data_IF_278832292161
#
_entry.id   IF_278832292161
#
_cell.length_a   1.000
_cell.length_b   1.000
_cell.length_c   1.000
_cell.angle_alpha   90.00
_cell.angle_beta   90.00
_cell.angle_gamma   90.00
#
_symmetry.space_group_name_H-M   'P 1'
#
loop_
_entity.id
_entity.type
_entity.pdbx_description
1 polymer ?
#
# COMPACT_ATOMS: atom_id res chain seq x y z
N UNK A 1 19.50 -5.33 1.17
CA UNK A 1 18.15 -5.17 1.02
C UNK A 1 18.19 -3.55 0.20
N UNK A 2 18.23 -3.78 -0.72
CA UNK A 2 18.48 -2.60 -1.94
C UNK A 2 17.00 -2.80 -2.64
N UNK A 3 15.99 -2.04 -2.04
CA UNK A 3 14.82 -1.65 -2.87
C UNK A 3 15.11 -0.95 -3.86
N UNK A 4 14.56 -1.24 -5.04
CA UNK A 4 14.80 -0.95 -6.44
C UNK A 4 13.58 0.51 -6.26
N UNK A 5 14.05 1.61 -6.81
CA UNK A 5 13.05 2.72 -6.88
C UNK A 5 12.25 2.56 -8.33
N UNK A 6 11.22 2.16 -8.57
CA UNK A 6 10.18 2.07 -9.87
C UNK A 6 10.22 3.19 -10.59
N UNK A 7 10.70 3.75 -10.16
CA UNK A 7 10.77 5.67 -11.26
C UNK A 7 12.24 5.90 -11.87
N UNK A 8 11.87 6.43 -12.97
CA UNK A 8 13.11 6.72 -13.97
C UNK A 8 12.72 8.36 -14.14
N UNK A 9 13.77 9.25 -14.12
CA UNK A 9 13.85 10.96 -14.96
C UNK A 9 14.19 10.46 -15.86
N UNK A 10 13.70 11.12 -17.06
CA UNK A 10 13.89 11.30 -18.60
C UNK A 10 14.83 12.37 -18.62
N UNK A 11 15.33 12.53 -19.80
CA UNK A 11 16.51 13.67 -20.06
C UNK A 11 16.12 14.92 -20.39
N UNK A 12 14.22 14.66 -20.42
CA UNK A 12 13.49 16.11 -20.41
C UNK A 12 13.07 16.67 -19.19
N UNK A 13 13.37 15.80 -18.31
CA UNK A 13 12.89 16.17 -16.61
C UNK A 13 11.70 15.27 -16.57
N UNK A 14 11.09 14.51 -17.61
CA UNK A 14 9.97 13.99 -16.87
C UNK A 14 9.62 12.98 -15.92
N UNK A 15 9.20 12.63 -15.23
CA UNK A 15 9.47 11.28 -14.20
C UNK A 15 8.29 10.34 -15.32
N UNK A 16 8.45 9.14 -15.19
CA UNK A 16 7.88 8.05 -15.75
C UNK A 16 8.34 6.88 -14.67
N UNK A 17 6.97 6.06 -14.35
CA UNK A 17 7.17 4.72 -14.03
C UNK A 17 7.91 3.54 -15.01
N UNK A 18 8.56 2.84 -14.07
CA UNK A 18 9.21 1.66 -15.17
C UNK A 18 8.47 0.40 -14.44
N UNK A 19 8.32 0.29 -13.03
CA UNK A 19 7.32 -0.96 -12.67
C UNK A 19 6.04 -0.76 -11.79
N UNK A 20 5.38 -1.69 -12.00
CA UNK A 20 4.35 -1.51 -11.02
C UNK A 20 3.99 -1.11 -10.00
N UNK A 21 3.85 0.23 -8.84
CA UNK A 21 3.72 -0.05 -8.27
C UNK A 21 2.64 -0.52 -7.36
N UNK A 22 2.14 -0.65 -5.94
CA UNK A 22 1.27 -1.36 -5.19
C UNK A 22 1.48 -0.33 -3.55
N UNK A 23 -0.03 -0.18 -3.54
CA UNK A 23 0.23 0.81 -2.25
C UNK A 23 0.43 0.00 -0.85
N UNK A 24 -0.41 -1.40 -0.93
CA UNK A 24 -0.21 -1.90 0.43
C UNK A 24 1.21 -2.28 0.73
N UNK A 25 1.63 -2.22 -0.40
CA UNK A 25 3.55 -2.48 -0.71
C UNK A 25 4.23 -1.04 0.12
N UNK A 26 3.98 -0.13 -0.65
CA UNK A 26 4.35 1.26 -0.28
C UNK A 26 3.59 2.15 -0.50
N UNK A 27 2.96 2.81 0.33
CA UNK A 27 2.25 4.11 -0.17
C UNK A 27 3.50 5.18 -0.47
N UNK A 28 4.34 5.88 -0.22
CA UNK A 28 4.99 6.60 -0.28
C UNK A 28 6.98 6.67 -0.86
N UNK A 29 7.17 7.19 -1.54
CA UNK A 29 8.64 7.08 -1.78
C UNK A 29 9.06 8.73 -1.64
N UNK A 30 10.32 9.10 -1.24
CA UNK A 30 11.23 10.36 -1.07
C UNK A 30 12.43 9.95 -1.84
N UNK A 31 12.45 10.23 -3.17
CA UNK A 31 13.72 10.39 -4.05
C UNK A 31 14.40 10.80 -4.15
N UNK A 32 15.51 11.12 -3.64
CA UNK A 32 16.44 12.20 -4.05
C UNK A 32 17.21 12.18 -5.83
N UNK A 33 16.60 13.34 -6.54
CA UNK A 33 16.91 13.70 -7.33
C UNK A 33 17.97 14.87 -7.91
N UNK A 34 18.91 14.54 -8.73
CA UNK A 34 19.85 15.29 -9.29
C UNK A 34 20.42 16.11 -10.65
N UNK A 35 20.35 17.18 -11.15
CA UNK A 35 20.64 17.35 -12.58
C UNK A 35 21.82 18.66 -12.28
N UNK A 36 22.19 18.23 -13.66
CA UNK A 36 23.84 19.04 -13.70
C UNK A 36 23.85 19.38 -15.51
N UNK A 37 24.59 20.61 -15.50
CA UNK A 37 24.77 20.66 -16.49
C UNK A 37 26.20 20.71 -17.38
N UNK A 38 26.54 19.82 -16.26
CA UNK A 38 28.54 19.41 -16.70
C UNK A 38 29.64 20.17 -15.63
N UNK A 39 29.09 21.03 -15.17
CA UNK A 39 30.07 22.11 -14.42
C UNK A 39 29.81 21.93 -12.76
N UNK A 40 27.81 22.46 -12.89
CA UNK A 40 27.13 22.44 -11.77
C UNK A 40 25.97 21.67 -11.75
N UNK A 41 25.75 21.22 -10.13
CA UNK A 41 24.81 20.46 -10.26
C UNK A 41 24.15 20.74 -8.98
N UNK A 42 22.50 20.96 -9.05
CA UNK A 42 21.65 21.01 -8.60
C UNK A 42 20.85 19.53 -7.90
N UNK A 43 20.17 19.73 -6.89
CA UNK A 43 19.95 18.48 -6.14
C UNK A 43 18.03 18.98 -5.54
N UNK A 44 17.73 17.84 -5.61
CA UNK A 44 15.86 18.26 -4.94
C UNK A 44 15.47 17.07 -4.89
N UNK A 45 14.52 17.18 -3.80
CA UNK A 45 13.94 15.90 -3.26
C UNK A 45 12.07 15.78 -3.81
N UNK A 46 12.31 14.30 -4.86
CA UNK A 46 10.91 14.16 -5.18
C UNK A 46 10.18 13.73 -4.13
N UNK A 47 8.58 13.52 -3.82
CA UNK A 47 7.87 13.06 -2.82
C UNK A 47 6.71 12.82 -3.73
N UNK A 48 6.69 11.39 -3.80
CA UNK A 48 5.53 10.55 -4.74
C UNK A 48 4.44 9.79 -3.82
N UNK A 49 3.46 9.79 -3.74
CA UNK A 49 2.10 9.86 -3.17
C UNK A 49 1.83 8.03 -4.03
N UNK A 50 1.85 7.16 -3.73
CA UNK A 50 0.85 6.33 -4.38
C UNK A 50 -0.70 6.72 -3.95
N UNK A 51 -1.53 6.74 -4.72
CA UNK A 51 -3.07 6.47 -4.24
C UNK A 51 -3.40 4.98 -4.11
N UNK A 52 -3.75 4.53 -2.77
CA UNK A 52 -4.92 3.54 -2.42
C UNK A 52 -5.78 3.08 -3.60
N UNK A 53 -5.97 2.56 -3.95
CA UNK A 53 -7.05 1.84 -4.67
C UNK A 53 -7.98 0.66 -4.28
N UNK A 54 -8.97 0.11 -4.48
CA UNK A 54 -9.81 -0.77 -3.71
C UNK A 54 -9.32 -2.01 -4.57
N UNK A 55 -7.96 -2.56 -4.77
CA UNK A 55 -8.02 -3.90 -5.22
C UNK A 55 -7.49 -5.47 -4.93
N UNK A 56 -7.45 -5.16 -2.88
CA UNK A 56 -7.44 -5.96 -2.14
C UNK A 56 -9.21 -5.93 -1.51
N UNK A 57 -9.34 -7.28 -2.00
CA UNK A 57 -10.87 -7.98 -1.17
C UNK A 57 -10.58 -8.19 0.01
N UNK A 58 -11.83 -7.72 0.89
CA UNK A 58 -11.65 -7.74 2.08
C UNK A 58 -11.97 -9.40 2.54
N UNK A 59 -10.52 -9.33 3.91
CA UNK A 59 -10.45 -10.20 4.17
C UNK A 59 -10.66 -10.58 5.75
N UNK A 60 -11.69 -12.12 5.80
CA UNK A 60 -11.50 -12.25 7.53
C UNK A 60 -10.36 -12.54 8.38
N UNK A 61 -9.73 -11.13 9.21
CA UNK A 61 -9.38 -11.59 10.64
C UNK A 61 -9.14 -12.56 11.26
N UNK A 62 -10.63 -12.25 11.89
CA UNK A 62 -11.02 -13.16 12.68
C UNK A 62 -12.30 -14.10 11.91
N UNK A 63 -12.04 -15.57 11.64
CA UNK A 63 -12.53 -16.36 10.94
C UNK A 63 -13.30 -17.65 12.21
N UNK A 64 -14.35 -17.23 12.75
CA UNK A 64 -14.55 -18.41 13.52
C UNK A 64 -15.53 -19.64 12.57
N UNK A 65 -14.48 -20.22 12.43
CA UNK A 65 -15.11 -21.20 11.53
C UNK A 65 -16.17 -21.96 11.74
N UNK A 66 -16.14 -22.47 13.45
CA UNK A 66 -17.05 -22.98 14.11
C UNK A 66 -17.42 -22.30 15.38
N UNK A 67 -18.54 -22.15 15.78
CA UNK A 67 -19.63 -21.63 16.51
C UNK A 67 -20.52 -22.81 17.16
N UNK A 68 -20.15 -23.01 18.29
CA UNK A 68 -21.11 -23.55 19.43
C UNK A 68 -21.82 -23.31 20.11
N UNK A 69 -23.16 -23.33 19.99
CA UNK A 69 -24.04 -22.14 20.71
C UNK A 69 -24.92 -23.84 22.17
N UNK A 70 -25.37 -23.71 22.93
CA UNK A 70 -26.29 -24.67 23.68
C UNK A 70 -27.92 -24.31 23.31
N UNK A 71 -28.24 -25.42 22.79
CA UNK A 71 -29.84 -25.32 22.40
C UNK A 71 -30.93 -24.28 23.12
N UNK A 72 -30.50 -24.03 24.71
CA UNK A 72 -31.62 -23.92 25.65
C UNK A 72 -31.45 -22.28 25.80
N UNK A 73 -30.51 -21.41 25.01
CA UNK A 73 -30.42 -19.96 24.95
C UNK A 73 -31.39 -19.15 25.29
N UNK A 74 -31.64 -17.95 25.60
CA UNK A 74 -32.62 -17.26 25.19
C UNK A 74 -32.44 -16.50 24.03
N UNK A 75 -33.45 -15.91 23.57
CA UNK A 75 -33.70 -14.83 22.26
C UNK A 75 -32.70 -14.03 22.55
N UNK A 76 -32.10 -13.80 21.21
CA UNK A 76 -31.28 -12.42 21.00
C UNK A 76 -29.74 -12.43 21.82
N UNK A 77 -29.12 -13.52 21.89
CA UNK A 77 -28.03 -13.67 22.53
C UNK A 77 -26.73 -14.29 21.72
N UNK A 78 -25.61 -12.72 21.47
CA UNK A 78 -24.70 -12.62 20.81
C UNK A 78 -24.12 -14.23 20.82
N UNK A 79 -23.71 -15.02 19.22
CA UNK A 79 -23.56 -16.34 19.05
C UNK A 79 -21.97 -16.20 18.49
N UNK A 80 -21.61 -15.09 17.84
CA UNK A 80 -20.19 -14.79 17.47
C UNK A 80 -19.82 -13.17 16.87
N UNK A 81 -19.15 -12.99 16.21
CA UNK A 81 -18.42 -11.64 15.77
C UNK A 81 -17.36 -11.93 14.65
N UNK A 82 -18.10 -11.60 13.37
CA UNK A 82 -16.96 -11.53 12.79
C UNK A 82 -16.18 -10.36 12.34
N UNK A 83 -14.34 -10.17 12.54
CA UNK A 83 -13.92 -9.40 11.85
C UNK A 83 -13.13 -9.31 10.45
N UNK A 84 -13.69 -8.36 9.58
CA UNK A 84 -13.21 -8.31 8.74
C UNK A 84 -11.94 -6.94 8.40
N UNK A 85 -10.63 -7.14 7.94
CA UNK A 85 -9.90 -5.96 7.52
C UNK A 85 -10.18 -5.82 5.55
N UNK A 86 -10.83 -4.89 6.03
CA UNK A 86 -10.72 -4.15 4.43
C UNK A 86 -9.41 -3.25 4.36
#
# INVERSE_FOLDING_TARGET
MNQSIPFQVEPDGRVRLREPVDYEKRAEYDIPVRATDGEFVASARLHVIVLDINDEPPKFTVNPTNISVEENLPPNILVGQVRIKA
#
